data_IF_380308239009
#
_entry.id   IF_380308239009
#
_cell.length_a   1.000
_cell.length_b   1.000
_cell.length_c   1.000
_cell.angle_alpha   90.00
_cell.angle_beta   90.00
_cell.angle_gamma   90.00
#
_symmetry.space_group_name_H-M   'P 1'
#
loop_
_entity.id
_entity.type
_entity.pdbx_description
1 polymer ?
#
# COMPACT_ATOMS: atom_id res chain seq x y z
N UNK A 1 -22.50 47.16 1.23
CA UNK A 1 -21.33 47.16 2.12
C UNK A 1 -21.03 45.78 1.92
N UNK A 2 -20.04 44.61 1.70
CA UNK A 2 -19.71 43.32 2.41
C UNK A 2 -19.58 43.04 3.80
N UNK A 3 -19.97 41.72 4.13
CA UNK A 3 -19.34 41.18 5.08
C UNK A 3 -19.06 39.92 4.64
N UNK A 4 -18.08 39.00 4.18
CA UNK A 4 -18.00 37.97 4.26
C UNK A 4 -16.74 37.65 5.69
N UNK A 5 -17.94 36.92 6.63
CA UNK A 5 -17.11 36.00 7.32
C UNK A 5 -16.82 34.38 7.01
N UNK A 6 -15.67 34.21 7.79
CA UNK A 6 -15.23 32.85 6.70
C UNK A 6 -15.80 31.57 7.61
N UNK A 7 -16.62 30.09 6.78
CA UNK A 7 -17.46 29.75 6.98
C UNK A 7 -16.52 28.45 8.25
N UNK A 8 -17.12 27.81 9.13
CA UNK A 8 -17.08 26.66 9.75
C UNK A 8 -15.60 26.39 10.37
N UNK A 9 -15.52 27.36 11.85
CA UNK A 9 -15.08 26.73 12.38
C UNK A 9 -16.11 25.67 13.41
N UNK A 10 -15.80 24.51 13.15
CA UNK A 10 -16.11 22.99 13.70
C UNK A 10 -15.38 22.78 14.74
N UNK A 11 -15.96 22.35 15.97
CA UNK A 11 -14.96 21.82 16.73
C UNK A 11 -13.90 20.68 16.42
N UNK A 12 -12.32 20.31 17.02
CA UNK A 12 -11.68 19.53 16.59
C UNK A 12 -11.83 18.32 16.62
N UNK A 13 -12.58 17.53 15.25
CA UNK A 13 -13.50 16.60 15.05
C UNK A 13 -11.71 15.41 14.31
N UNK A 14 -11.26 14.03 15.24
CA UNK A 14 -10.45 13.61 14.48
C UNK A 14 -11.19 12.89 13.74
N UNK A 15 -10.35 13.03 12.52
CA UNK A 15 -10.15 12.54 11.07
C UNK A 15 -10.09 11.06 11.24
N UNK A 16 -11.61 10.27 11.25
CA UNK A 16 -11.88 9.17 11.50
C UNK A 16 -11.50 8.38 10.30
N UNK A 17 -10.91 8.76 9.15
CA UNK A 17 -10.66 8.12 7.90
C UNK A 17 -9.23 7.03 7.82
N UNK A 18 -9.77 6.22 7.58
CA UNK A 18 -8.66 5.12 7.18
C UNK A 18 -7.68 5.57 6.94
N UNK A 19 -7.45 6.62 5.87
CA UNK A 19 -6.20 6.85 4.95
C UNK A 19 -5.36 8.09 6.37
N UNK A 20 -6.30 8.53 7.11
CA UNK A 20 -5.46 9.43 8.39
C UNK A 20 -5.05 8.73 9.39
N UNK A 21 -6.02 7.60 10.18
CA UNK A 21 -5.85 6.86 11.14
C UNK A 21 -4.54 5.58 11.09
N UNK A 22 -4.53 4.90 9.57
CA UNK A 22 -3.82 3.72 9.65
C UNK A 22 -2.70 3.87 8.54
N UNK A 23 -2.60 4.83 7.62
CA UNK A 23 -1.62 5.09 7.03
C UNK A 23 -0.45 6.14 6.94
N UNK A 24 -1.17 7.25 7.27
CA UNK A 24 -0.54 8.85 7.72
C UNK A 24 -0.05 9.02 9.01
N UNK A 25 -1.04 8.29 10.26
CA UNK A 25 -0.61 8.54 11.42
C UNK A 25 0.80 7.50 11.86
N UNK A 26 2.00 7.93 12.07
CA UNK A 26 3.16 6.80 12.36
C UNK A 26 2.39 5.40 12.94
N UNK A 27 2.14 5.68 15.00
CA UNK A 27 1.76 5.40 15.62
C UNK A 27 0.73 4.40 15.21
N UNK A 28 -0.63 4.65 14.19
CA UNK A 28 -1.54 4.05 14.04
C UNK A 28 -1.43 3.24 12.57
N UNK A 29 -0.54 3.63 12.02
CA UNK A 29 -0.03 2.68 10.99
C UNK A 29 0.77 1.40 11.44
N UNK A 30 2.05 1.96 12.39
CA UNK A 30 2.20 0.69 13.29
C UNK A 30 1.57 -0.50 13.90
N UNK A 31 0.89 -0.01 14.44
CA UNK A 31 -0.37 -0.46 14.97
C UNK A 31 -1.18 -1.26 13.85
N UNK A 32 -1.80 -1.20 13.25
CA UNK A 32 -2.30 -1.59 11.78
C UNK A 32 -1.38 -2.26 11.39
N UNK A 33 -0.66 -2.11 10.96
CA UNK A 33 0.36 -2.97 10.16
C UNK A 33 1.00 -4.64 11.53
N UNK A 34 0.61 -4.12 12.51
CA UNK A 34 0.59 -5.23 13.80
C UNK A 34 -0.69 -6.25 13.86
N UNK A 35 -1.70 -5.01 13.83
CA UNK A 35 -2.64 -6.36 13.76
C UNK A 35 -3.32 -7.22 12.32
N UNK A 36 -2.58 -6.34 11.33
CA UNK A 36 -2.61 -6.97 9.88
C UNK A 36 -1.29 -8.73 10.05
N UNK A 37 -0.20 -8.37 10.79
CA UNK A 37 0.60 -9.44 11.08
C UNK A 37 -0.25 -10.50 11.71
N UNK A 38 -0.81 -10.33 12.85
CA UNK A 38 -1.56 -11.50 13.35
C UNK A 38 -2.96 -11.80 13.08
N UNK A 39 -3.67 -11.25 11.31
CA UNK A 39 -4.92 -11.81 10.97
C UNK A 39 -4.91 -12.68 9.72
N UNK A 40 -4.72 -13.91 9.69
CA UNK A 40 -4.89 -14.98 8.67
C UNK A 40 -5.49 -14.48 7.52
N UNK A 41 -6.29 -13.86 7.11
CA UNK A 41 -7.56 -13.52 5.89
C UNK A 41 -6.33 -11.98 5.52
N UNK A 42 -5.89 -11.33 6.22
CA UNK A 42 -5.33 -10.00 5.69
C UNK A 42 -3.52 -9.96 5.68
N UNK A 43 -3.37 -11.68 6.47
CA UNK A 43 -1.72 -11.76 6.53
C UNK A 43 -0.82 -11.95 5.05
N UNK A 44 -0.82 -11.94 4.17
CA UNK A 44 -0.39 -11.56 2.98
C UNK A 44 -0.70 -10.42 2.41
N UNK A 45 -1.72 -9.51 2.89
CA UNK A 45 -2.18 -7.86 2.19
C UNK A 45 -0.70 -7.53 3.36
N UNK A 46 -0.98 -7.37 4.37
CA UNK A 46 0.10 -6.98 5.50
C UNK A 46 1.98 -7.12 5.00
N UNK A 47 1.75 -7.75 4.83
CA UNK A 47 3.08 -8.52 4.13
C UNK A 47 3.46 -7.83 2.56
N UNK A 48 2.63 -7.89 2.04
CA UNK A 48 2.71 -7.31 0.68
C UNK A 48 3.37 -5.56 0.94
N UNK A 49 2.22 -4.73 2.30
CA UNK A 49 2.86 -3.46 2.44
C UNK A 49 4.18 -3.35 3.20
N UNK A 50 4.22 -4.92 3.97
CA UNK A 50 5.82 -4.17 4.24
C UNK A 50 6.94 -3.97 3.54
N UNK A 51 6.64 -5.59 2.04
CA UNK A 51 7.89 -5.31 1.15
C UNK A 51 7.97 -3.87 0.46
N UNK A 52 6.77 -3.31 -0.07
CA UNK A 52 6.44 -2.32 -1.00
C UNK A 52 7.47 -1.03 -0.29
N UNK A 53 7.68 -0.72 1.60
CA UNK A 53 7.71 -0.01 1.51
C UNK A 53 9.48 -0.01 2.04
N UNK A 54 9.71 -1.16 1.57
CA UNK A 54 10.77 -1.79 2.04
C UNK A 54 11.67 -1.57 0.25
N UNK A 55 11.01 -1.94 -0.33
CA UNK A 55 11.32 -1.66 -2.26
C UNK A 55 11.50 -0.24 -2.26
N UNK A 56 10.98 0.33 -1.52
CA UNK A 56 10.86 2.31 -1.65
C UNK A 56 12.28 2.35 -0.96
N UNK A 57 12.91 1.81 -0.29
CA UNK A 57 14.11 1.85 0.47
C UNK A 57 15.57 1.21 -0.47
N UNK A 58 15.00 0.59 -1.37
CA UNK A 58 16.02 -0.09 -2.25
C UNK A 58 17.02 0.82 -2.81
N UNK A 59 18.65 0.56 -2.74
CA UNK A 59 18.95 1.20 -3.93
C UNK A 59 19.04 0.90 -5.23
N UNK A 60 19.28 1.55 -6.25
CA UNK A 60 19.07 0.94 -7.87
C UNK A 60 19.71 -0.31 -7.95
N UNK A 61 20.94 -0.65 -7.98
CA UNK A 61 21.38 -1.95 -8.19
C UNK A 61 20.61 -2.90 -7.33
N UNK A 62 19.83 -2.94 -6.52
CA UNK A 62 19.14 -3.64 -5.57
C UNK A 62 17.42 -3.82 -6.17
N UNK A 63 17.13 -2.85 -6.96
CA UNK A 63 15.88 -2.66 -7.01
C UNK A 63 15.05 -3.51 -8.09
N UNK A 64 15.85 -3.90 -8.91
CA UNK A 64 15.53 -4.76 -10.24
C UNK A 64 15.32 -6.47 -9.52
N UNK A 65 16.27 -6.93 -8.58
CA UNK A 65 15.81 -7.86 -7.99
C UNK A 65 15.05 -8.06 -7.18
N UNK A 66 14.71 -7.13 -6.41
CA UNK A 66 13.30 -6.55 -5.25
C UNK A 66 12.56 -6.53 -6.26
N UNK A 67 12.16 -5.93 -7.47
CA UNK A 67 10.86 -6.01 -7.97
C UNK A 67 10.47 -7.55 -8.38
N UNK A 68 11.56 -8.39 -8.62
CA UNK A 68 11.05 -9.35 -9.28
C UNK A 68 10.68 -10.35 -8.05
N UNK A 69 11.19 -10.23 -6.98
CA UNK A 69 10.71 -11.00 -5.21
C UNK A 69 9.39 -10.78 -5.39
N UNK A 70 9.54 -9.03 -5.76
CA UNK A 70 7.66 -9.17 -5.20
C UNK A 70 6.70 -9.33 -5.92
N UNK A 71 7.10 -9.77 -7.31
CA UNK A 71 6.30 -9.87 -8.44
C UNK A 71 5.84 -11.88 -7.76
N UNK A 72 7.11 -12.54 -7.96
CA UNK A 72 7.15 -13.56 -7.59
C UNK A 72 6.36 -14.18 -6.44
N UNK A 73 6.34 -13.53 -5.64
CA UNK A 73 5.94 -13.79 -4.09
C UNK A 73 4.56 -13.31 -4.06
N UNK A 74 3.54 -12.48 -4.46
CA UNK A 74 2.55 -11.40 -4.32
C UNK A 74 1.68 -11.67 -5.14
N UNK A 75 2.18 -11.79 -6.79
CA UNK A 75 1.56 -10.82 -7.95
C UNK A 75 1.20 -12.47 -8.48
N UNK A 76 1.80 -13.38 -8.87
CA UNK A 76 2.15 -14.28 -9.41
C UNK A 76 0.98 -15.48 -8.54
N UNK A 77 -0.14 -15.68 -9.62
CA UNK A 77 -1.11 -17.27 -9.26
C UNK A 77 0.28 -18.28 -8.39
N UNK A 78 -0.21 -18.74 -7.36
CA UNK A 78 0.27 -19.84 -6.61
C UNK A 78 1.68 -19.40 -5.96
N UNK A 79 2.07 -17.78 -5.84
CA UNK A 79 3.17 -17.75 -5.32
C UNK A 79 2.56 -17.88 -3.68
N UNK A 80 3.59 -17.90 -2.70
CA UNK A 80 3.65 -17.96 -1.32
C UNK A 80 2.34 -16.98 -0.33
N UNK A 81 2.52 -15.22 -1.12
CA UNK A 81 1.66 -15.07 -0.12
C UNK A 81 0.75 -14.08 -1.44
N UNK A 82 0.19 -14.66 -2.48
CA UNK A 82 -0.69 -14.31 -2.96
C UNK A 82 -1.72 -13.56 -3.16
N UNK A 83 -1.68 -12.46 -3.62
CA UNK A 83 -2.35 -11.32 -3.35
C UNK A 83 -3.97 -11.34 -4.22
N UNK A 84 -4.88 -12.09 -4.44
CA UNK A 84 -5.64 -12.44 -5.78
C UNK A 84 -6.46 -11.22 -5.51
N UNK A 85 -6.56 -10.07 -4.45
CA UNK A 85 -7.60 -9.01 -4.65
C UNK A 85 -7.01 -7.81 -5.76
N UNK A 86 -5.23 -8.27 -5.85
CA UNK A 86 -4.70 -6.99 -6.96
C UNK A 86 -5.38 -7.32 -8.42
N UNK A 87 -5.83 -6.57 -9.28
CA UNK A 87 -6.32 -6.62 -10.67
C UNK A 87 -5.11 -7.02 -11.34
N UNK A 88 -4.98 -7.81 -12.12
CA UNK A 88 -4.01 -8.33 -13.35
C UNK A 88 -3.52 -7.07 -14.12
N UNK A 89 -4.33 -6.37 -14.28
CA UNK A 89 -3.72 -4.81 -15.04
C UNK A 89 -2.26 -4.69 -14.65
N UNK A 90 -2.53 -4.67 -13.11
CA UNK A 90 -1.69 -4.11 -12.25
C UNK A 90 -0.59 -4.60 -11.68
N UNK A 91 -0.85 -6.28 -12.11
CA UNK A 91 0.46 -7.13 -11.83
C UNK A 91 0.92 -7.68 -12.97
N UNK A 92 0.61 -7.57 -14.08
CA UNK A 92 0.94 -8.03 -15.51
C UNK A 92 2.66 -8.03 -15.45
N UNK A 93 2.88 -8.64 -15.96
CA UNK A 93 4.39 -8.47 -16.34
C UNK A 93 4.75 -7.54 -17.45
N UNK A 94 5.76 -6.94 -17.37
CA UNK A 94 5.89 -5.51 -18.42
C UNK A 94 6.17 -6.03 -19.89
N UNK A 95 5.26 -5.56 -20.99
CA UNK A 95 5.49 -5.37 -21.95
C UNK A 95 6.73 -5.01 -22.43
N UNK A 96 7.86 -4.48 -22.32
CA UNK A 96 9.44 -3.81 -22.19
C UNK A 96 10.53 -4.35 -22.19
N UNK A 97 11.34 -3.50 -22.47
CA UNK A 97 12.82 -3.51 -22.27
C UNK A 97 13.07 -3.89 -20.67
N UNK A 98 12.88 -3.05 -19.88
CA UNK A 98 13.13 -3.15 -17.83
C UNK A 98 12.08 -3.08 -17.39
N UNK A 99 11.58 -3.97 -16.42
CA UNK A 99 10.50 -4.37 -15.27
C UNK A 99 10.08 -2.51 -15.09
N UNK A 100 8.65 -2.62 -14.91
CA UNK A 100 8.20 -1.44 -13.97
C UNK A 100 8.76 -1.41 -12.55
N UNK A 101 9.49 -0.73 -12.43
CA UNK A 101 9.86 -0.52 -10.76
C UNK A 101 9.24 0.37 -10.08
N UNK A 102 8.20 1.21 -10.56
CA UNK A 102 6.77 1.53 -10.24
C UNK A 102 5.67 0.37 -9.64
N UNK A 103 5.95 0.67 -7.85
CA UNK A 103 4.49 -0.12 -7.26
C UNK A 103 3.68 0.69 -7.05
N UNK A 104 2.99 2.40 -7.18
CA UNK A 104 2.44 3.08 -6.86
C UNK A 104 1.08 2.60 -7.35
N UNK A 105 0.10 2.02 -8.42
CA UNK A 105 -0.99 1.90 -8.67
C UNK A 105 -0.99 0.03 -7.64
N UNK A 106 0.18 -0.85 -7.43
CA UNK A 106 -0.25 -1.72 -6.28
C UNK A 106 -0.18 -1.19 -5.04
N UNK A 107 0.58 -0.29 -4.91
CA UNK A 107 0.11 0.49 -3.33
C UNK A 107 -1.20 1.03 -3.21
N UNK A 108 -1.88 1.55 -3.94
CA UNK A 108 -3.32 2.24 -4.32
C UNK A 108 -4.06 1.07 -3.89
N UNK A 109 -4.36 -0.10 -4.66
CA UNK A 109 -4.73 -1.46 -4.68
C UNK A 109 -4.73 -1.94 -3.23
N UNK A 110 -3.45 -1.97 -2.56
CA UNK A 110 -3.34 -2.81 -1.58
C UNK A 110 -3.92 -1.91 -0.71
N UNK A 111 -3.97 -0.45 -0.67
CA UNK A 111 -4.61 0.39 0.44
C UNK A 111 -6.30 0.54 0.76
N UNK A 112 -6.66 0.40 -0.68
CA UNK A 112 -8.29 0.31 -0.91
C UNK A 112 -8.81 -0.82 -0.65
N UNK A 113 -7.85 -2.09 -0.31
CA UNK A 113 -8.22 -3.89 -0.02
C UNK A 113 -8.66 -3.73 1.44
N UNK A 114 -7.72 -2.69 2.39
CA UNK A 114 -7.24 -2.95 3.48
C UNK A 114 -8.42 -1.55 4.29
N UNK A 115 -9.43 -0.51 3.47
CA UNK A 115 -10.61 0.02 4.01
C UNK A 115 -11.44 -0.75 4.75
#
# INVERSE_FOLDING_TARGET
GQDGGPRGGGPLGEDTSFRWQCVEQPIGKLLFQRFLEGAPGLAAAGALWAELEAYERCEDAERGGAAAALRGRFFTPGGAEYCSFLPAAVTAPPTGEAPPTDFGQVRQELLAHLE
#
